data_IF_902680757844
#
_entry.id   IF_902680757844
#
_cell.length_a   1.000
_cell.length_b   1.000
_cell.length_c   1.000
_cell.angle_alpha   90.00
_cell.angle_beta   90.00
_cell.angle_gamma   90.00
#
_symmetry.space_group_name_H-M   'P 1'
#
loop_
_entity.id
_entity.type
_entity.pdbx_description
1 polymer ?
#
# COMPACT_ATOMS: atom_id res chain seq x y z
N UNK A 1 -6.34 -3.35 -3.50
CA UNK A 1 -6.09 -1.83 -3.01
C UNK A 1 -4.36 -1.36 -2.14
N UNK A 2 -4.23 -2.30 -1.49
CA UNK A 2 -3.01 -2.44 -0.26
C UNK A 2 -3.13 -3.76 0.29
N UNK A 3 -1.66 -4.15 1.19
CA UNK A 3 -1.66 -5.05 1.78
C UNK A 3 -0.98 -4.51 2.77
N UNK A 4 -1.26 -5.72 4.09
CA UNK A 4 -0.41 -5.40 5.19
C UNK A 4 0.37 -6.65 5.59
N UNK A 5 1.51 -6.53 5.73
CA UNK A 5 2.53 -7.61 6.45
C UNK A 5 2.49 -7.54 8.11
N UNK A 6 1.86 -9.08 8.41
CA UNK A 6 2.03 -9.67 9.53
C UNK A 6 2.59 -10.63 10.40
N UNK A 7 4.14 -10.95 10.46
CA UNK A 7 4.46 -11.90 10.80
C UNK A 7 5.10 -12.47 9.56
N UNK A 8 3.82 -13.74 9.67
CA UNK A 8 4.19 -14.96 8.58
C UNK A 8 3.29 -14.61 7.33
N UNK A 9 1.99 -13.25 7.63
CA UNK A 9 1.25 -13.60 6.79
C UNK A 9 1.17 -12.27 5.61
N UNK A 10 0.26 -12.41 5.05
CA UNK A 10 0.18 -10.69 4.25
C UNK A 10 -1.42 -10.79 4.15
N UNK A 11 -2.12 -9.52 4.68
CA UNK A 11 -3.46 -9.40 4.77
C UNK A 11 -3.64 -8.80 2.95
N UNK A 12 -4.08 -8.95 2.51
CA UNK A 12 -4.47 -8.06 1.22
C UNK A 12 -5.81 -8.05 0.97
N UNK A 13 -6.03 -6.54 0.96
CA UNK A 13 -7.61 -5.68 0.44
C UNK A 13 -7.79 -5.58 -0.65
N UNK A 14 -8.87 -5.65 -1.32
CA UNK A 14 -9.48 -5.62 -2.47
C UNK A 14 -10.49 -5.58 -2.57
N UNK A 15 -10.69 -4.42 -3.48
CA UNK A 15 -12.35 -4.06 -3.91
C UNK A 15 -13.13 -5.09 -4.79
N UNK A 16 -14.37 -5.57 -4.58
CA UNK A 16 -15.34 -6.22 -5.43
C UNK A 16 -16.48 -5.68 -5.34
N UNK A 17 -17.32 -5.30 -6.40
CA UNK A 17 -18.50 -4.56 -6.32
C UNK A 17 -18.58 -3.43 -5.56
N UNK A 18 -17.50 -2.92 -5.70
CA UNK A 18 -17.47 -1.72 -4.60
C UNK A 18 -17.10 -1.90 -3.31
N UNK A 19 -17.26 -3.18 -2.65
CA UNK A 19 -17.16 -3.86 -1.28
C UNK A 19 -15.79 -3.70 -1.08
N UNK A 20 -14.97 -3.69 -0.64
CA UNK A 20 -13.39 -3.58 0.53
C UNK A 20 -13.42 -5.10 0.89
N UNK A 21 -13.01 -5.85 0.47
CA UNK A 21 -12.49 -7.45 0.65
C UNK A 21 -11.27 -7.64 1.69
N UNK A 22 -10.70 -8.90 1.92
CA UNK A 22 -9.88 -9.23 2.34
C UNK A 22 -9.23 -10.56 2.71
N UNK A 23 -7.86 -11.07 2.08
CA UNK A 23 -7.82 -12.36 2.32
C UNK A 23 -6.50 -12.50 3.15
N UNK A 24 -6.16 -13.47 3.27
CA UNK A 24 -4.57 -13.79 4.27
C UNK A 24 -4.07 -14.57 3.65
N UNK A 25 -2.55 -14.38 3.13
CA UNK A 25 -1.79 -15.61 2.49
C UNK A 25 -0.77 -15.43 2.97
N UNK A 26 -0.25 -17.14 3.44
CA UNK A 26 0.91 -17.17 4.16
C UNK A 26 2.22 -17.27 3.33
N UNK A 27 2.77 -16.02 3.55
CA UNK A 27 3.98 -15.14 2.54
C UNK A 27 4.69 -14.22 3.10
N UNK A 28 5.53 -13.39 2.62
CA UNK A 28 6.37 -12.17 2.91
C UNK A 28 6.25 -11.21 2.30
N UNK A 29 6.13 -9.99 2.76
CA UNK A 29 6.04 -8.62 1.85
C UNK A 29 6.96 -8.45 0.75
N UNK A 30 8.11 -9.15 0.82
CA UNK A 30 9.15 -8.86 -0.70
C UNK A 30 8.75 -10.40 -1.43
N UNK A 31 7.97 -11.05 -1.02
CA UNK A 31 7.62 -12.17 -1.94
C UNK A 31 6.14 -11.59 -3.02
N UNK A 32 5.12 -10.95 -2.10
CA UNK A 32 4.13 -9.90 -2.59
C UNK A 32 4.83 -8.77 -3.55
N UNK A 33 5.54 -8.30 -2.98
CA UNK A 33 6.08 -7.32 -4.08
C UNK A 33 7.02 -7.80 -5.22
N UNK A 34 7.43 -8.94 -5.16
CA UNK A 34 8.17 -9.35 -6.16
C UNK A 34 6.98 -10.17 -7.19
N UNK A 35 5.85 -10.58 -6.64
CA UNK A 35 5.09 -11.02 -7.46
C UNK A 35 4.36 -10.42 -8.21
N UNK A 36 4.00 -9.48 -7.52
CA UNK A 36 2.91 -8.76 -7.87
C UNK A 36 3.91 -6.99 -8.84
N UNK A 37 4.94 -7.16 -9.09
CA UNK A 37 5.86 -6.22 -9.99
C UNK A 37 4.81 -5.28 -10.28
N UNK A 38 5.34 -3.61 -10.58
CA UNK A 38 4.62 -3.36 -11.22
C UNK A 38 3.06 -3.17 -11.41
N UNK A 39 2.38 -3.17 -9.95
CA UNK A 39 1.04 -3.41 -9.78
C UNK A 39 1.32 -3.00 -8.44
N UNK A 40 1.40 -3.43 -7.22
CA UNK A 40 1.64 -3.10 -5.31
C UNK A 40 3.33 -2.09 -5.80
N UNK A 41 3.58 -1.40 -4.86
CA UNK A 41 4.32 -0.75 -4.47
C UNK A 41 4.60 -0.66 -2.88
N UNK A 42 5.46 -0.92 -2.30
CA UNK A 42 5.95 -0.72 -1.14
C UNK A 42 6.19 0.76 -0.87
N UNK A 43 5.44 0.50 0.28
CA UNK A 43 5.27 2.38 0.90
C UNK A 43 6.22 2.54 2.23
N UNK A 44 6.06 1.18 3.25
CA UNK A 44 6.39 1.20 4.21
C UNK A 44 6.77 -0.39 4.67
N UNK A 45 7.85 -1.04 5.74
CA UNK A 45 8.28 -2.25 5.59
C UNK A 45 7.00 -3.06 6.02
N UNK A 46 5.70 -2.41 6.52
CA UNK A 46 4.95 -3.57 7.04
C UNK A 46 3.54 -3.30 5.58
N UNK A 47 3.80 -2.13 4.68
CA UNK A 47 2.59 -1.83 3.88
C UNK A 47 2.92 -2.24 2.37
N UNK A 48 2.34 -2.48 1.68
CA UNK A 48 2.58 -2.34 0.54
C UNK A 48 0.94 -1.66 -0.40
N UNK A 49 0.82 -0.55 -1.16
CA UNK A 49 -0.06 -0.33 -2.04
C UNK A 49 -0.30 0.02 -3.32
N UNK A 50 -1.11 -0.45 -4.07
CA UNK A 50 -1.30 0.07 -5.57
C UNK A 50 -1.48 2.00 -5.87
N UNK A 51 -0.47 2.14 -6.38
CA UNK A 51 -0.05 3.55 -6.26
C UNK A 51 -1.29 4.30 -7.12
N UNK A 52 -1.83 3.11 -8.60
CA UNK A 52 -3.08 3.86 -9.10
C UNK A 52 -4.17 4.28 -8.44
N UNK A 53 -4.26 3.69 -7.03
CA UNK A 53 -5.29 4.53 -6.23
C UNK A 53 -5.43 5.08 -5.22
N UNK A 54 -4.05 5.63 -5.17
CA UNK A 54 -3.84 6.61 -4.28
C UNK A 54 -4.53 7.97 -5.07
N UNK A 55 -5.50 8.31 -3.97
CA UNK A 55 -6.41 10.09 -3.92
C UNK A 55 -5.23 10.88 -3.20
N UNK A 56 -4.46 10.47 -2.22
CA UNK A 56 -3.98 11.73 -1.82
C UNK A 56 -2.63 11.32 -0.86
N UNK A 57 -1.71 12.24 -1.48
CA UNK A 57 0.18 11.67 -0.80
C UNK A 57 0.16 12.90 0.63
N UNK A 58 0.31 12.50 1.82
CA UNK A 58 0.07 13.50 2.79
C UNK A 58 2.00 13.81 2.84
N UNK A 59 2.72 14.66 2.31
CA UNK A 59 4.25 14.76 2.09
C UNK A 59 4.85 15.42 3.15
N UNK A 60 4.43 15.75 4.54
CA UNK A 60 5.04 15.76 5.54
C UNK A 60 5.70 15.38 6.16
N UNK A 61 6.97 16.05 6.71
CA UNK A 61 7.96 15.42 7.19
C UNK A 61 7.72 14.33 8.45
N UNK A 62 6.58 14.90 8.92
CA UNK A 62 6.63 14.60 10.76
C UNK A 62 5.46 13.49 10.43
N UNK A 63 4.46 13.80 9.17
CA UNK A 63 2.95 12.86 8.77
C UNK A 63 3.33 12.26 7.38
N UNK A 64 4.02 11.16 7.22
CA UNK A 64 3.94 10.64 6.22
C UNK A 64 2.94 9.60 5.63
N UNK A 65 2.03 9.79 5.08
CA UNK A 65 0.60 8.61 4.91
C UNK A 65 -0.02 8.45 3.53
N UNK A 66 -0.73 7.81 2.57
CA UNK A 66 -1.47 8.06 1.86
C UNK A 66 -2.91 7.91 1.79
N UNK A 67 -3.56 8.52 1.09
CA UNK A 67 -5.52 7.73 1.24
C UNK A 67 -5.78 7.60 -0.13
N UNK A 68 -6.06 6.24 -0.21
CA UNK A 68 -6.60 5.22 -1.40
C UNK A 68 -7.90 5.89 -1.83
N UNK A 69 -8.17 5.96 -3.23
CA UNK A 69 -9.01 6.24 -3.09
C UNK A 69 -10.46 5.14 -3.42
N UNK A 70 -10.46 4.96 -2.43
CA UNK A 70 -11.53 3.73 -1.57
C UNK A 70 -12.25 4.07 -0.13
N UNK A 71 -13.90 4.06 0.12
CA UNK A 71 -14.16 4.61 1.28
C UNK A 71 -13.77 3.30 2.11
N UNK A 72 -13.86 3.56 3.42
CA UNK A 72 -13.27 3.05 4.70
C UNK A 72 -12.07 2.63 4.98
N UNK A 73 -11.40 2.91 3.89
CA UNK A 73 -9.75 2.72 4.16
C UNK A 73 -9.07 3.84 5.13
N UNK A 74 -8.55 3.68 6.03
CA UNK A 74 -8.19 4.67 7.18
C UNK A 74 -6.76 4.94 6.68
N UNK A 75 -6.06 5.62 6.23
CA UNK A 75 -4.63 6.39 5.84
C UNK A 75 -3.21 5.25 5.96
N UNK A 76 -2.94 5.32 5.01
CA UNK A 76 -1.52 4.35 5.28
C UNK A 76 -0.45 4.77 5.69
N UNK A 77 0.51 4.69 6.53
CA UNK A 77 1.31 4.76 6.48
C UNK A 77 2.74 4.87 5.54
N UNK A 78 3.45 5.85 5.18
CA UNK A 78 4.46 5.22 4.46
C UNK A 78 5.73 6.02 5.43
N UNK A 79 7.04 5.35 5.18
CA UNK A 79 8.28 5.55 6.13
C UNK A 79 8.86 6.35 5.13
N UNK A 80 9.79 6.88 6.00
CA UNK A 80 10.63 8.00 5.28
C UNK A 80 11.76 7.34 4.22
N UNK A 81 12.00 6.01 4.42
CA UNK A 81 12.53 5.52 3.70
C UNK A 81 11.78 5.03 1.85
N UNK A 82 10.62 4.95 2.04
CA UNK A 82 9.70 4.81 0.94
C UNK A 82 9.53 6.07 0.35
N UNK A 83 9.38 7.30 1.08
CA UNK A 83 8.96 8.71 0.70
C UNK A 83 9.06 8.86 -0.78
N UNK A 84 10.52 8.40 -1.16
CA UNK A 84 11.34 9.29 -2.59
C UNK A 84 10.32 8.22 -3.74
N UNK A 85 10.22 6.94 -3.15
CA UNK A 85 9.68 6.12 -4.66
C UNK A 85 8.01 6.46 -4.47
N UNK A 86 8.02 6.80 -3.19
CA UNK A 86 6.12 6.94 -3.74
C UNK A 86 5.98 8.17 -4.20
N UNK A 87 6.84 9.28 -3.89
CA UNK A 87 6.65 10.58 -4.59
C UNK A 87 6.80 10.63 -5.87
N UNK A 88 8.14 9.85 -6.15
CA UNK A 88 8.49 9.57 -7.83
C UNK A 88 7.16 8.76 -8.33
N UNK A 89 6.64 7.90 -8.00
CA UNK A 89 5.65 6.95 -8.61
C UNK A 89 4.83 8.00 -8.92
N UNK A 90 3.95 8.63 -7.76
CA UNK A 90 2.84 9.65 -8.48
C UNK A 90 3.06 10.68 -9.58
N UNK A 91 4.54 10.74 -9.46
CA UNK A 91 4.51 12.37 -10.43
C UNK A 91 4.60 11.86 -11.72
N UNK A 92 4.35 10.62 -12.09
CA UNK A 92 4.28 10.26 -13.47
C UNK A 92 3.00 10.82 -14.03
#
# INVERSE_FOLDING_TARGET
>A
LYAVSEDNYVKIFYEQDGVVHNTMIRTTAKNIEDDLEGYITRCHRSYLINIAKVKFFNNDRDNLYVILDQEGINPIPVSRSYRDTVASLLSK
#
